data_IF_741625872837
#
_entry.id   IF_741625872837
#
_cell.length_a   1.000
_cell.length_b   1.000
_cell.length_c   1.000
_cell.angle_alpha   90.00
_cell.angle_beta   90.00
_cell.angle_gamma   90.00
#
_symmetry.space_group_name_H-M   'P 1'
#
loop_
_entity.id
_entity.type
_entity.pdbx_description
1 polymer ?
#
# COMPACT_ATOMS: atom_id res chain seq x y z
N UNK A 1 1.89 4.39 -7.15
CA UNK A 1 1.20 3.76 -7.57
C UNK A 1 0.81 3.16 -6.05
N UNK A 2 1.54 2.53 -5.67
CA UNK A 2 1.41 1.62 -4.54
C UNK A 2 1.03 2.45 -3.05
N UNK A 3 1.47 3.34 -2.51
CA UNK A 3 1.03 5.01 -1.51
C UNK A 3 -0.55 4.49 -2.00
N UNK A 4 -1.13 5.20 -3.23
CA UNK A 4 -2.16 5.28 -3.27
C UNK A 4 -3.18 3.86 -3.31
N UNK A 5 -2.37 2.89 -3.75
CA UNK A 5 -3.54 1.88 -3.22
C UNK A 5 -3.03 1.34 -1.89
N UNK A 6 -2.08 1.73 -0.71
CA UNK A 6 -2.03 1.67 0.52
C UNK A 6 -3.57 2.38 1.23
N UNK A 7 -3.40 3.92 1.04
CA UNK A 7 -4.19 4.67 1.18
C UNK A 7 -5.58 4.02 0.44
N UNK A 8 -6.44 3.36 -0.44
CA UNK A 8 -7.33 2.73 -0.90
C UNK A 8 -8.02 1.62 0.65
N UNK A 9 -6.91 0.73 0.54
CA UNK A 9 -7.20 -0.40 1.41
C UNK A 9 -7.31 -0.40 3.27
N UNK A 10 -6.98 0.69 3.04
CA UNK A 10 -6.79 1.83 4.47
C UNK A 10 -8.11 2.05 5.04
N UNK A 11 -8.88 3.28 4.11
CA UNK A 11 -9.67 3.67 3.89
C UNK A 11 -10.95 2.74 3.85
N UNK A 12 -11.03 1.68 3.01
CA UNK A 12 -11.62 0.49 3.10
C UNK A 12 -12.30 -0.38 3.91
N UNK A 13 -10.82 -0.08 4.70
CA UNK A 13 -11.15 -1.59 5.61
C UNK A 13 -11.59 -0.14 6.67
N UNK A 14 -11.39 0.84 6.68
CA UNK A 14 -12.05 1.77 7.89
C UNK A 14 -13.46 1.67 7.49
N UNK A 15 -14.22 2.03 6.28
CA UNK A 15 -15.31 2.24 5.58
C UNK A 15 -16.50 1.38 6.50
N UNK A 16 -15.74 -0.47 6.18
CA UNK A 16 -16.26 -1.54 6.24
C UNK A 16 -16.52 -2.05 7.71
N UNK A 17 -15.82 -1.07 8.48
CA UNK A 17 -15.93 -1.47 9.93
C UNK A 17 -15.30 -2.81 10.47
N UNK A 18 -15.43 -3.45 11.31
CA UNK A 18 -15.39 -4.79 11.29
C UNK A 18 -15.38 -5.64 10.26
N UNK A 19 -16.09 -5.74 9.67
CA UNK A 19 -16.61 -6.42 8.58
C UNK A 19 -14.92 -6.65 7.39
N UNK A 20 -14.54 -5.26 7.40
CA UNK A 20 -13.33 -5.03 6.55
C UNK A 20 -12.10 -6.08 6.93
N UNK A 21 -12.36 -5.97 8.22
CA UNK A 21 -11.02 -6.78 8.88
C UNK A 21 -11.39 -8.38 8.98
N UNK A 22 -12.76 -8.67 9.06
CA UNK A 22 -12.85 -10.28 9.14
C UNK A 22 -12.20 -11.39 8.23
N UNK A 23 -11.73 -11.85 8.22
CA UNK A 23 -11.31 -13.08 7.40
C UNK A 23 -12.16 -13.52 6.39
N UNK A 24 -11.87 -13.69 5.22
CA UNK A 24 -12.90 -14.08 3.88
C UNK A 24 -13.38 -13.38 3.48
N UNK A 25 -13.04 -11.73 3.27
CA UNK A 25 -13.65 -10.84 2.70
C UNK A 25 -12.37 -9.88 1.79
N UNK A 26 -12.82 -9.42 0.74
CA UNK A 26 -11.53 -9.13 -0.10
C UNK A 26 -10.88 -7.77 -0.18
N UNK A 27 -11.09 -7.47 1.31
CA UNK A 27 -11.28 -5.86 1.78
C UNK A 27 -9.90 -6.23 2.75
N UNK A 28 -9.72 -7.37 3.37
CA UNK A 28 -8.80 -7.67 4.12
C UNK A 28 -7.87 -8.37 3.91
N UNK A 29 -8.38 -9.46 2.52
CA UNK A 29 -6.75 -10.28 1.47
C UNK A 29 -6.07 -8.35 1.36
N UNK A 30 -7.15 -7.70 0.48
CA UNK A 30 -6.44 -6.43 -0.27
C UNK A 30 -5.60 -5.81 1.01
N UNK A 31 -6.03 -5.57 1.92
CA UNK A 31 -5.14 -4.70 2.88
C UNK A 31 -4.04 -5.39 3.28
N UNK A 32 -3.68 -6.80 3.43
CA UNK A 32 -2.58 -7.13 3.77
C UNK A 32 -1.76 -7.44 2.69
N UNK A 33 -2.14 -7.83 1.15
CA UNK A 33 -1.59 -7.75 0.14
C UNK A 33 -0.53 -6.51 0.13
N UNK A 34 -0.97 -5.12 0.12
CA UNK A 34 -0.51 -3.73 0.17
C UNK A 34 1.01 -3.94 0.51
N UNK A 35 0.67 -4.57 1.41
CA UNK A 35 1.79 -4.50 2.28
C UNK A 35 3.02 -4.93 1.97
N UNK A 36 3.20 -5.62 1.51
CA UNK A 36 4.86 -6.42 0.79
C UNK A 36 4.58 -5.77 -0.31
N UNK A 37 3.79 -5.33 -1.16
CA UNK A 37 3.73 -4.17 -2.51
C UNK A 37 4.67 -3.11 -1.92
N UNK A 38 4.78 -2.37 -1.48
CA UNK A 38 5.65 -1.51 -0.55
C UNK A 38 7.71 -1.80 -0.59
N UNK A 39 7.19 -3.15 0.00
CA UNK A 39 8.70 -3.34 -0.06
C UNK A 39 9.28 -4.24 -1.54
N UNK A 40 8.30 -4.76 -2.11
CA UNK A 40 8.49 -5.27 -2.90
C UNK A 40 8.81 -4.52 -4.41
N UNK A 41 9.75 -4.58 -5.38
CA UNK A 41 10.17 -3.47 -6.30
C UNK A 41 11.00 -2.11 -6.24
N UNK A 42 11.58 -1.82 -5.26
CA UNK A 42 12.09 -1.09 -4.40
C UNK A 42 10.96 -0.73 -3.18
N UNK A 43 11.73 -0.49 -1.78
CA UNK A 43 11.19 0.61 -1.28
C UNK A 43 10.73 1.85 -1.19
N UNK A 44 9.85 2.29 -0.82
CA UNK A 44 9.25 3.92 -1.38
C UNK A 44 10.79 4.78 -1.22
N UNK A 45 11.48 4.91 0.28
CA UNK A 45 12.93 5.70 0.49
C UNK A 45 13.74 5.28 -0.64
N UNK A 46 13.83 4.03 -0.88
CA UNK A 46 14.69 3.90 -2.35
C UNK A 46 14.79 4.08 -4.06
N UNK A 47 13.05 4.47 -4.10
CA UNK A 47 12.09 4.71 -5.37
C UNK A 47 12.37 6.50 -5.19
N UNK A 48 12.15 7.15 -4.07
CA UNK A 48 12.25 8.25 -4.14
C UNK A 48 13.76 8.92 -3.92
N UNK A 49 14.82 7.82 -3.18
CA UNK A 49 16.38 8.45 -3.56
C UNK A 49 16.63 8.16 -5.19
N UNK A 50 16.09 6.92 -6.02
CA UNK A 50 16.48 7.01 -7.32
C UNK A 50 15.92 8.27 -8.15
N UNK A 51 14.47 8.53 -7.69
CA UNK A 51 14.33 9.49 -8.60
C UNK A 51 14.92 11.16 -8.20
N UNK A 52 15.25 11.26 -6.67
CA UNK A 52 16.22 12.17 -6.64
C UNK A 52 17.18 12.50 -7.79
N UNK A 53 17.99 11.61 -7.85
CA UNK A 53 19.17 11.19 -8.37
C UNK A 53 18.82 11.40 -9.61
N UNK A 54 17.80 10.59 -10.59
CA UNK A 54 17.41 10.92 -11.94
C UNK A 54 16.66 12.28 -12.39
N UNK A 55 16.69 13.40 -11.26
CA UNK A 55 16.31 14.88 -11.34
C UNK A 55 17.58 15.33 -11.20
N UNK A 56 18.39 14.84 -10.85
CA UNK A 56 19.96 15.82 -10.63
C UNK A 56 19.99 16.53 -9.11
N UNK A 57 19.02 16.14 -8.20
CA UNK A 57 18.88 16.72 -6.92
C UNK A 57 19.74 15.58 -5.86
#
# INVERSE_FOLDING_TARGET
ATQTMQFCADQGVQILVGMGFMRGTACERIYREVKVMMIGGGAEEIMKELASRQLGL
#
